data_IF_578639734179
#
_entry.id   IF_578639734179
#
_cell.length_a   1.000
_cell.length_b   1.000
_cell.length_c   1.000
_cell.angle_alpha   90.00
_cell.angle_beta   90.00
_cell.angle_gamma   90.00
#
_symmetry.space_group_name_H-M   'P 1'
#
loop_
_entity.id
_entity.type
_entity.pdbx_description
1 polymer ?
#
# COMPACT_ATOMS: atom_id res chain seq x y z
N UNK A 1 -3.36 11.89 -5.19
CA UNK A 1 -2.64 10.32 -5.95
C UNK A 1 -3.82 10.09 -6.88
N UNK A 2 -4.72 9.61 -6.31
CA UNK A 2 -6.10 8.88 -7.08
C UNK A 2 -6.74 9.94 -7.83
N UNK A 3 -6.54 10.49 -7.71
CA UNK A 3 -7.08 12.03 -9.10
C UNK A 3 -6.35 11.84 -10.15
N UNK A 4 -5.24 11.21 -10.38
CA UNK A 4 -4.91 10.96 -11.58
C UNK A 4 -4.05 9.68 -11.81
N UNK A 5 -3.93 8.63 -11.06
CA UNK A 5 -3.35 7.29 -11.33
C UNK A 5 -4.22 6.58 -10.60
N UNK A 6 -4.82 5.35 -11.48
CA UNK A 6 -5.29 4.46 -10.97
C UNK A 6 -4.57 3.32 -9.93
N UNK A 7 -3.57 3.21 -10.14
CA UNK A 7 -2.47 2.61 -8.84
C UNK A 7 -1.61 3.60 -8.28
N UNK A 8 -1.37 2.96 -6.84
CA UNK A 8 -0.54 3.45 -6.04
C UNK A 8 -0.07 2.18 -5.47
N UNK A 9 1.74 2.51 -5.31
CA UNK A 9 2.75 1.40 -4.44
C UNK A 9 3.11 2.00 -3.73
N UNK A 10 3.08 1.18 -2.40
CA UNK A 10 4.09 0.97 -1.03
C UNK A 10 4.92 -0.17 -1.43
N UNK A 11 6.18 0.84 -0.72
CA UNK A 11 7.45 -0.25 -0.78
C UNK A 11 8.01 -0.24 1.29
N UNK A 12 7.65 -1.37 1.66
CA UNK A 12 7.82 -1.44 3.37
C UNK A 12 8.69 -2.42 3.78
N UNK A 13 9.62 -1.76 4.18
CA UNK A 13 10.87 -3.03 4.63
C UNK A 13 10.10 -4.44 5.46
N UNK A 14 9.86 -5.30 5.37
CA UNK A 14 9.57 -6.66 5.94
C UNK A 14 9.57 -6.63 7.55
N UNK A 15 10.29 -5.72 8.10
CA UNK A 15 10.82 -5.60 9.89
C UNK A 15 9.59 -4.44 9.68
N UNK A 16 9.03 -3.57 9.17
CA UNK A 16 8.08 -2.35 9.54
C UNK A 16 6.76 -3.14 10.06
N UNK A 17 6.24 -3.97 10.51
CA UNK A 17 4.72 -4.51 10.65
C UNK A 17 3.33 -3.61 11.02
N UNK A 18 4.07 -2.48 11.47
CA UNK A 18 3.44 -1.36 11.74
C UNK A 18 2.52 -0.71 10.13
N UNK A 19 3.47 -0.62 9.70
CA UNK A 19 3.00 0.12 8.12
C UNK A 19 2.66 -0.96 7.42
N UNK A 20 3.26 -2.28 7.11
CA UNK A 20 2.72 -3.35 6.61
C UNK A 20 0.91 -3.74 7.14
N UNK A 21 0.41 -3.42 8.22
CA UNK A 21 -1.16 -3.81 8.65
C UNK A 21 -1.45 -2.06 8.43
N UNK A 22 -0.93 -1.28 8.68
CA UNK A 22 -1.66 0.21 7.64
C UNK A 22 -1.77 0.33 6.34
N UNK A 23 -1.12 -0.38 5.73
CA UNK A 23 -1.15 -0.71 4.33
C UNK A 23 -2.55 -1.82 3.85
N UNK A 24 -2.35 -2.43 4.48
CA UNK A 24 -3.75 -3.60 4.27
C UNK A 24 -4.58 -2.91 5.00
N UNK A 25 -5.04 -1.80 6.23
CA UNK A 25 -6.44 -1.34 6.26
C UNK A 25 -6.95 -0.19 5.46
N UNK A 26 -6.12 0.40 4.49
CA UNK A 26 -6.28 1.22 3.44
C UNK A 26 -6.69 0.48 2.37
N UNK A 27 -6.36 -1.20 2.36
CA UNK A 27 -6.82 -1.69 1.14
C UNK A 27 -5.70 -2.03 -0.19
N UNK A 28 -4.51 -1.86 0.93
CA UNK A 28 -3.42 -2.31 0.32
C UNK A 28 -3.27 -3.46 -0.46
N UNK A 29 -3.28 -4.60 -1.31
CA UNK A 29 -3.05 -5.59 -1.44
C UNK A 29 -1.24 -5.78 -1.87
N UNK A 30 -0.59 -6.94 -1.23
CA UNK A 30 0.40 -7.48 -1.34
C UNK A 30 0.77 -7.84 -2.58
N UNK A 31 2.06 -7.97 -3.77
CA UNK A 31 1.93 -7.85 -4.83
C UNK A 31 3.31 -8.95 -4.97
N UNK A 32 4.30 -8.57 -4.65
CA UNK A 32 5.51 -9.24 -4.48
C UNK A 32 6.42 -8.75 -3.48
N UNK A 33 7.27 -9.40 -3.19
CA UNK A 33 8.64 -8.89 -2.77
C UNK A 33 10.11 -8.87 -3.60
N UNK A 34 11.17 -7.77 -3.50
CA UNK A 34 11.72 -7.37 -4.38
C UNK A 34 13.25 -6.99 -3.70
N UNK A 35 14.24 -7.17 -4.13
CA UNK A 35 15.20 -5.74 -3.48
C UNK A 35 15.43 -4.80 -3.78
N UNK A 36 15.18 -3.79 -3.22
CA UNK A 36 14.96 -2.25 -4.08
C UNK A 36 15.36 -1.39 -2.99
N UNK A 37 16.53 -0.65 -3.94
CA UNK A 37 17.14 0.41 -3.58
C UNK A 37 16.82 1.56 -3.01
N UNK A 38 15.44 1.48 -2.35
CA UNK A 38 14.20 2.77 -1.65
C UNK A 38 15.13 3.62 -1.06
N UNK A 39 15.89 3.37 -0.13
CA UNK A 39 16.79 4.46 0.55
C UNK A 39 18.59 4.43 0.51
N UNK A 40 18.93 3.66 -0.61
CA UNK A 40 20.37 3.78 -0.50
C UNK A 40 20.14 1.99 -1.49
N UNK A 41 21.77 1.35 -0.35
CA UNK A 41 21.59 -0.13 -0.72
C UNK A 41 20.40 -0.87 -1.12
N UNK A 42 20.62 -1.82 -2.03
CA UNK A 42 19.30 -3.07 -2.47
C UNK A 42 18.84 -3.59 -1.51
N UNK A 43 17.85 -3.33 -0.41
CA UNK A 43 17.01 -4.40 0.32
C UNK A 43 15.72 -5.13 0.23
N UNK A 44 15.62 -6.19 0.80
CA UNK A 44 14.01 -7.18 0.81
C UNK A 44 13.27 -5.76 0.96
N UNK A 45 12.46 -5.62 -0.09
CA UNK A 45 11.56 -4.62 0.16
C UNK A 45 10.07 -5.29 -0.10
N UNK A 46 8.74 -5.48 0.41
CA UNK A 46 7.67 -5.49 0.46
C UNK A 46 6.98 -4.54 -0.27
N UNK A 47 6.18 -4.97 -1.74
CA UNK A 47 5.98 -4.28 -2.48
C UNK A 47 4.03 -4.76 -2.43
N UNK A 48 3.61 -3.25 -2.08
CA UNK A 48 2.08 -3.34 -1.93
C UNK A 48 1.54 -2.30 -3.13
N UNK A 49 -0.01 -2.81 -3.70
CA UNK A 49 -0.60 -2.23 -4.79
C UNK A 49 -1.63 -1.85 -3.84
N UNK A 50 -2.24 -0.49 -4.23
CA UNK A 50 -3.35 0.17 -3.90
C UNK A 50 -4.14 0.70 -5.36
N UNK A 51 -5.62 0.01 -5.72
CA UNK A 51 -6.24 0.44 -6.84
C UNK A 51 -7.23 1.48 -6.05
N UNK A 52 -7.05 2.35 -7.18
CA UNK A 52 -8.47 3.35 -7.18
C UNK A 52 -9.91 3.20 -6.79
N UNK A 53 -9.92 2.13 -7.13
CA UNK A 53 -11.21 1.46 -7.03
C UNK A 53 -11.24 0.83 -5.51
N UNK A 54 -10.02 0.47 -5.14
CA UNK A 54 -10.16 -0.42 -3.43
C UNK A 54 -10.19 1.00 -2.66
N UNK A 55 -9.76 1.56 -2.67
CA UNK A 55 -9.50 3.41 -2.45
C UNK A 55 -11.06 4.14 -2.19
N UNK A 56 -12.00 4.00 -3.25
CA UNK A 56 -12.76 4.20 -3.28
C UNK A 56 -14.07 3.79 -2.19
N UNK A 57 -13.58 2.24 -2.36
CA UNK A 57 -14.59 1.47 -1.84
C UNK A 57 -14.50 1.51 -0.16
N UNK A 58 -13.12 2.09 0.30
CA UNK A 58 -12.98 2.18 1.79
C UNK A 58 -13.58 3.13 2.19
N UNK A 59 -13.12 4.50 1.19
CA UNK A 59 -14.32 5.67 1.99
C UNK A 59 -15.56 5.91 1.52
N UNK A 60 -16.03 4.92 1.14
CA UNK A 60 -17.79 4.62 1.52
C UNK A 60 -17.95 3.65 2.30
N UNK A 61 -17.40 2.22 2.72
CA UNK A 61 -17.49 2.46 4.22
C UNK A 61 -17.39 3.08 5.44
N UNK A 62 -16.40 3.75 5.29
CA UNK A 62 -16.10 4.98 6.27
C UNK A 62 -17.19 6.03 6.59
N UNK A 63 -17.94 5.87 5.58
CA UNK A 63 -18.75 6.81 5.49
C UNK A 63 -20.29 5.89 5.98
N UNK A 64 -20.56 4.68 6.19
CA UNK A 64 -21.75 4.24 6.82
C UNK A 64 -21.45 4.08 8.45
N UNK A 65 -20.18 4.20 8.69
CA UNK A 65 -20.06 3.75 10.39
C UNK A 65 -20.09 5.38 11.03
N UNK A 66 -20.81 6.56 10.85
CA UNK A 66 -21.31 7.15 11.07
C UNK A 66 -22.58 7.45 11.83
#
# INVERSE_FOLDING_TARGET
AFETFDEVWLHIAPTNIRSQKAAQKIGATYAYTADLAVTGAATETLCYRISKIAWQQLSLNSSQQG
#
